data_IF_690360624254
#
_entry.id   IF_690360624254
#
_cell.length_a   1.000
_cell.length_b   1.000
_cell.length_c   1.000
_cell.angle_alpha   90.00
_cell.angle_beta   90.00
_cell.angle_gamma   90.00
#
_symmetry.space_group_name_H-M   'P 1'
#
loop_
_entity.id
_entity.type
_entity.pdbx_description
1 polymer ?
#
# COMPACT_ATOMS: atom_id res chain seq x y z
N UNK A 1 -1.51 -23.57 -27.28
CA UNK A 1 -2.49 -22.82 -26.50
C UNK A 1 -1.60 -22.32 -25.19
N UNK A 2 -2.46 -20.62 -24.99
CA UNK A 2 -1.80 -20.09 -23.89
C UNK A 2 -2.90 -20.00 -23.16
N UNK A 3 -2.59 -20.80 -22.08
CA UNK A 3 -3.46 -20.83 -20.72
C UNK A 3 -3.28 -19.46 -20.29
N UNK A 4 -4.74 -18.46 -20.52
CA UNK A 4 -4.79 -17.43 -19.07
C UNK A 4 -4.48 -17.81 -17.97
N UNK A 5 -3.28 -17.79 -17.16
CA UNK A 5 -3.19 -17.44 -16.23
C UNK A 5 -4.14 -16.86 -15.15
N UNK A 6 -4.75 -17.34 -14.35
CA UNK A 6 -5.75 -16.66 -13.78
C UNK A 6 -5.59 -15.88 -12.84
N UNK A 7 -4.94 -14.37 -13.12
CA UNK A 7 -4.42 -13.58 -12.25
C UNK A 7 -5.09 -13.80 -10.37
N UNK A 8 -4.92 -14.47 -10.01
CA UNK A 8 -5.02 -14.45 -8.09
C UNK A 8 -4.33 -13.13 -7.48
N UNK A 9 -5.50 -12.41 -7.54
CA UNK A 9 -5.31 -11.26 -6.89
C UNK A 9 -4.44 -10.88 -5.44
N UNK A 10 -4.66 -12.33 -5.20
CA UNK A 10 -4.37 -12.45 -3.49
C UNK A 10 -3.11 -12.89 -3.16
N UNK A 11 -2.51 -13.57 -4.82
CA UNK A 11 -0.89 -13.46 -4.76
C UNK A 11 -0.08 -12.84 -5.66
N UNK A 12 -0.35 -11.32 -5.69
CA UNK A 12 0.05 -10.50 -6.38
C UNK A 12 -0.75 -9.46 -5.77
N UNK A 13 0.09 -8.58 -5.06
CA UNK A 13 -0.69 -7.18 -4.44
C UNK A 13 0.19 -6.22 -5.68
N UNK A 14 -1.03 -6.47 -6.36
CA UNK A 14 -0.83 -5.81 -8.02
C UNK A 14 -1.58 -4.31 -7.33
N UNK A 15 -0.96 -3.22 -8.21
CA UNK A 15 -1.64 -2.36 -8.11
C UNK A 15 -3.05 -2.26 -8.94
N UNK A 16 -3.50 -2.24 -7.96
CA UNK A 16 -5.95 -1.99 -8.62
C UNK A 16 -5.76 -0.42 -9.72
N UNK A 17 -6.94 -1.32 -10.65
CA UNK A 17 -7.03 -0.24 -11.72
C UNK A 17 -7.67 1.20 -11.03
N UNK A 18 -7.82 0.80 -9.66
CA UNK A 18 -8.10 2.34 -8.91
C UNK A 18 -7.16 3.05 -8.15
N UNK A 19 -6.11 2.45 -8.33
CA UNK A 19 -4.37 2.64 -7.73
C UNK A 19 -3.81 3.28 -8.81
N UNK A 20 -4.28 2.73 -10.24
CA UNK A 20 -3.47 3.64 -11.44
C UNK A 20 -3.93 4.65 -12.00
N UNK A 21 -5.55 5.11 -11.33
CA UNK A 21 -6.38 6.48 -11.42
C UNK A 21 -5.99 7.09 -10.31
N UNK A 22 -5.72 7.03 -9.09
CA UNK A 22 -4.73 7.72 -8.09
C UNK A 22 -3.57 8.39 -8.49
N UNK A 23 -3.61 10.08 -8.91
CA UNK A 23 -2.44 10.16 -9.42
C UNK A 23 -1.63 11.11 -8.16
N UNK A 24 -2.12 11.11 -7.53
CA UNK A 24 -1.74 11.27 -5.60
C UNK A 24 -1.14 10.14 -5.06
N UNK A 25 -1.75 8.66 -5.14
CA UNK A 25 -1.06 8.14 -4.90
C UNK A 25 0.66 7.33 -5.77
N UNK A 26 0.05 8.01 -6.69
CA UNK A 26 1.37 7.48 -7.51
C UNK A 26 3.03 8.44 -7.42
N UNK A 27 1.98 9.85 -7.34
CA UNK A 27 3.22 10.76 -7.06
C UNK A 27 3.63 10.52 -5.51
N UNK A 28 3.08 9.87 -5.03
CA UNK A 28 3.62 9.62 -3.55
C UNK A 28 4.29 8.10 -3.29
N UNK A 29 4.10 7.31 -4.51
CA UNK A 29 5.16 6.17 -4.37
C UNK A 29 6.35 6.51 -4.81
N UNK A 30 6.66 7.61 -5.98
CA UNK A 30 7.77 7.90 -6.75
C UNK A 30 8.33 8.85 -5.74
N UNK A 31 7.76 9.51 -4.84
CA UNK A 31 8.38 10.15 -4.19
C UNK A 31 9.19 9.71 -2.82
N UNK A 32 8.64 8.19 -2.98
CA UNK A 32 9.32 7.53 -1.83
C UNK A 32 9.70 6.57 -1.81
N UNK A 33 9.93 6.37 -2.83
CA UNK A 33 10.62 4.77 -3.26
C UNK A 33 12.29 5.43 -3.75
N UNK A 34 12.91 4.21 -2.92
CA UNK A 34 14.05 3.89 -2.72
C UNK A 34 14.81 3.61 -4.29
N UNK A 35 16.25 4.49 -4.60
CA UNK A 35 16.88 4.48 -5.28
C UNK A 35 16.99 2.82 -5.88
N UNK A 36 16.59 2.15 -7.15
CA UNK A 36 16.52 1.33 -7.31
C UNK A 36 15.39 0.01 -7.14
N UNK A 37 14.72 0.68 -6.60
CA UNK A 37 12.98 0.01 -6.33
C UNK A 37 12.35 -0.57 -7.56
N UNK A 38 12.73 -2.14 -8.27
CA UNK A 38 12.43 -2.02 -9.36
C UNK A 38 10.91 -2.92 -9.54
N UNK A 39 10.52 -3.25 -8.22
CA UNK A 39 9.08 -3.97 -7.42
C UNK A 39 8.13 -2.82 -7.58
N UNK A 40 6.40 -3.99 -7.89
CA UNK A 40 5.27 -3.36 -7.56
C UNK A 40 5.51 -3.05 -5.81
N UNK A 41 4.91 -1.71 -5.58
CA UNK A 41 4.68 -1.99 -4.37
C UNK A 41 3.23 -2.77 -3.35
N UNK A 42 3.69 -3.15 -2.65
CA UNK A 42 1.82 -3.46 -1.47
C UNK A 42 1.34 -2.09 -1.58
N UNK A 43 -0.09 -2.07 -1.67
CA UNK A 43 -1.03 -0.99 -1.66
C UNK A 43 -2.44 -1.51 -1.43
N UNK A 44 -3.12 -1.40 -0.17
CA UNK A 44 -3.90 -1.09 0.43
C UNK A 44 -4.86 0.20 0.46
N UNK A 45 -6.00 -0.26 0.19
CA UNK A 45 -7.43 0.81 0.60
C UNK A 45 -7.52 0.90 1.97
N UNK A 46 -7.31 1.77 3.14
CA UNK A 46 -7.85 1.61 4.62
C UNK A 46 -8.76 1.85 4.82
N UNK A 47 -9.57 2.91 3.62
CA UNK A 47 -10.70 3.65 4.27
C UNK A 47 -10.95 5.02 3.14
N UNK A 48 -11.49 6.07 3.82
CA UNK A 48 -11.86 7.26 3.61
C UNK A 48 -12.11 7.96 4.85
N UNK A 49 -11.79 9.11 5.01
CA UNK A 49 -12.33 10.33 6.09
C UNK A 49 -12.69 11.88 5.20
N UNK A 50 -13.91 12.19 5.07
CA UNK A 50 -14.63 12.98 4.17
C UNK A 50 -14.67 12.62 2.97
N UNK A 51 -13.93 13.04 1.94
CA UNK A 51 -13.68 12.55 0.65
C UNK A 51 -12.56 12.38 0.11
N UNK A 52 -11.62 12.18 1.19
CA UNK A 52 -9.99 11.78 1.12
C UNK A 52 -9.91 10.71 1.08
N UNK A 53 -8.92 9.40 0.54
CA UNK A 53 -8.97 8.55 0.36
C UNK A 53 -8.02 8.18 0.77
N UNK A 54 -7.53 6.93 1.98
CA UNK A 54 -6.17 6.44 2.66
C UNK A 54 -6.01 5.09 2.56
N UNK A 55 -4.51 5.10 1.84
CA UNK A 55 -3.97 3.93 1.59
C UNK A 55 -2.94 3.98 2.39
N UNK A 56 -2.66 2.58 2.50
CA UNK A 56 -1.32 1.74 2.90
C UNK A 56 -0.42 1.57 2.25
N UNK A 57 0.51 1.79 1.81
CA UNK A 57 1.89 1.36 1.25
C UNK A 57 3.09 0.73 2.07
N UNK A 58 3.71 -0.31 1.42
CA UNK A 58 4.60 -0.81 1.81
C UNK A 58 5.68 -1.34 0.48
N UNK A 59 6.60 -0.19 -0.16
CA UNK A 59 7.53 -0.12 -1.15
C UNK A 59 8.83 -0.94 -0.43
N UNK A 60 9.31 -1.98 -0.87
CA UNK A 60 10.20 -3.24 -0.54
C UNK A 60 10.79 -2.97 1.09
N UNK A 61 9.67 -2.38 2.27
CA UNK A 61 9.83 -2.22 3.25
C UNK A 61 9.73 -0.82 3.93
N UNK A 62 9.88 -0.06 2.95
CA UNK A 62 9.36 1.49 3.26
C UNK A 62 8.10 1.76 3.62
N UNK A 63 7.50 2.04 4.60
CA UNK A 63 5.91 1.95 5.20
C UNK A 63 5.13 3.32 4.93
N UNK A 64 4.73 3.73 4.33
CA UNK A 64 3.57 5.05 4.52
C UNK A 64 2.31 5.01 4.21
N UNK A 65 1.80 5.89 5.03
CA UNK A 65 0.07 6.16 4.13
C UNK A 65 -0.07 7.26 3.78
N UNK A 66 -0.78 6.88 2.29
CA UNK A 66 -1.34 8.40 1.81
C UNK A 66 -2.76 8.40 1.64
N UNK A 67 -2.91 9.81 2.65
CA UNK A 67 -3.99 10.60 2.93
C UNK A 67 -4.32 11.85 1.94
N UNK A 68 -4.61 11.23 0.98
CA UNK A 68 -5.09 12.03 -0.29
C UNK A 68 -3.86 12.97 -0.50
N UNK A 69 -3.36 14.05 -0.06
CA UNK A 69 -2.20 14.80 -0.69
C UNK A 69 -0.35 14.12 0.41
N UNK A 70 -1.43 13.69 1.78
CA UNK A 70 -0.65 14.04 2.80
C UNK A 70 -0.21 12.56 3.00
N UNK A 71 1.39 12.20 3.50
CA UNK A 71 2.19 11.13 3.08
C UNK A 71 2.23 11.12 5.19
N UNK A 72 2.30 9.98 5.35
CA UNK A 72 2.42 9.53 6.98
C UNK A 72 3.30 8.81 6.80
N UNK A 73 4.78 8.61 7.23
CA UNK A 73 5.61 7.29 7.43
C UNK A 73 5.28 6.37 8.58
N UNK A 74 5.73 5.33 8.42
CA UNK A 74 5.44 4.75 9.62
C UNK A 74 5.77 4.65 11.41
N UNK A 75 6.75 5.52 10.90
CA UNK A 75 7.07 6.70 12.29
C UNK A 75 6.31 7.73 12.77
N UNK A 76 5.51 7.66 11.73
CA UNK A 76 4.48 9.45 11.98
C UNK A 76 3.58 9.24 11.64
N UNK A 77 2.75 7.53 12.05
CA UNK A 77 1.44 7.80 12.24
C UNK A 77 1.01 8.39 13.02
N UNK A 78 1.53 8.54 14.27
CA UNK A 78 0.65 9.04 15.42
C UNK A 78 -0.05 10.09 14.88
N UNK A 79 0.22 11.18 14.44
CA UNK A 79 -0.04 12.25 13.60
C UNK A 79 -1.45 11.87 12.45
N UNK A 80 -1.72 10.70 12.20
CA UNK A 80 -2.63 10.19 11.61
C UNK A 80 -3.52 9.91 11.91
N UNK A 81 -5.15 10.36 11.44
CA UNK A 81 -6.56 10.19 13.10
C UNK A 81 -6.54 8.69 13.08
N UNK A 82 -6.68 8.54 14.39
CA UNK A 82 -7.17 7.18 15.13
C UNK A 82 -7.64 6.28 13.80
N UNK A 83 -8.62 5.92 13.07
CA UNK A 83 -9.16 4.73 12.23
C UNK A 83 -8.13 4.74 11.40
N UNK A 84 -7.84 5.60 10.66
CA UNK A 84 -6.61 5.34 9.43
C UNK A 84 -5.64 5.11 10.41
N UNK A 85 -4.85 5.47 11.54
CA UNK A 85 -3.59 4.52 11.78
C UNK A 85 -4.17 3.07 11.81
N UNK A 86 -5.24 2.77 12.65
CA UNK A 86 -5.60 0.90 13.15
C UNK A 86 -5.65 0.53 12.33
N UNK A 87 -6.66 1.46 11.04
CA UNK A 87 -6.63 0.67 9.64
C UNK A 87 -5.07 0.52 8.83
N UNK A 88 -4.67 1.34 8.99
CA UNK A 88 -2.97 1.33 8.06
C UNK A 88 -2.09 -0.51 9.39
N UNK A 89 -2.38 0.00 10.13
CA UNK A 89 -1.51 -0.97 10.88
C UNK A 89 -2.05 -2.56 10.82
N UNK A 90 -3.74 -2.42 10.60
CA UNK A 90 -4.19 -4.15 10.25
C UNK A 90 -3.78 -4.54 8.71
N UNK A 91 -3.91 -3.29 7.83
CA UNK A 91 -2.92 -3.72 6.70
C UNK A 91 -1.63 -4.20 6.49
N UNK A 92 -0.99 -4.00 7.34
CA UNK A 92 0.64 -3.87 7.26
C UNK A 92 1.06 -5.68 7.96
N UNK A 93 -0.28 -5.48 8.99
CA UNK A 93 0.14 -7.10 9.90
C UNK A 93 -0.29 -8.19 8.90
N UNK A 94 -1.21 -8.16 7.80
CA UNK A 94 -1.78 -8.62 6.90
C UNK A 94 -0.63 -8.74 5.87
N UNK A 95 -0.02 -8.22 5.57
CA UNK A 95 1.16 -7.94 4.95
C UNK A 95 2.06 -8.47 5.03
N UNK A 96 2.23 -8.11 6.59
CA UNK A 96 3.81 -9.18 7.15
C UNK A 96 3.39 -10.86 7.07
N UNK A 97 2.26 -10.52 7.66
CA UNK A 97 1.84 -12.34 7.53
C UNK A 97 1.86 -13.09 6.31
N UNK A 98 0.99 -12.31 5.26
CA UNK A 98 1.78 -12.93 3.73
C UNK A 98 2.96 -13.10 3.09
N UNK A 99 4.42 -12.27 3.61
CA UNK A 99 5.06 -12.06 3.57
C UNK A 99 6.35 -13.10 4.49
N UNK A 100 6.09 -13.12 5.39
CA UNK A 100 6.49 -14.34 6.75
C UNK A 100 6.45 -15.90 6.74
N UNK A 101 4.97 -15.75 5.96
CA UNK A 101 4.46 -17.34 5.35
C UNK A 101 5.72 -18.24 4.38
N UNK A 102 6.40 -17.72 3.61
CA UNK A 102 7.41 -17.96 2.60
C UNK A 102 8.68 -18.62 3.00
N UNK A 103 8.54 -18.91 4.85
CA UNK A 103 9.88 -19.44 5.61
C UNK A 103 9.09 -20.86 5.99
N UNK A 104 8.89 -21.83 5.38
CA UNK A 104 8.74 -23.30 5.87
C UNK A 104 9.15 -24.55 4.82
#
# INVERSE_FOLDING_TARGET
>A
MTQLQMFDPRATPTATREMLADTKLRSAIDLMRPQGGAGWPYVERIGAIGDARAWAVDDGGVRYVVLDDTIFRAGDLWFAVAPVRKAALAAFARWDEFNGGETT
#
